data_IF_550117202568
#
_entry.id   IF_550117202568
#
_cell.length_a   1.000
_cell.length_b   1.000
_cell.length_c   1.000
_cell.angle_alpha   90.00
_cell.angle_beta   90.00
_cell.angle_gamma   90.00
#
_symmetry.space_group_name_H-M   'P 1'
#
loop_
_entity.id
_entity.type
_entity.pdbx_description
1 polymer ?
#
# COMPACT_ATOMS: atom_id res chain seq x y z
N UNK A 1 -0.92 13.68 15.73
CA UNK A 1 -0.55 12.51 14.19
C UNK A 1 -0.16 11.09 14.71
N UNK A 2 -0.91 10.31 13.97
CA UNK A 2 -0.19 8.57 14.23
C UNK A 2 0.94 8.51 13.39
N UNK A 3 2.50 8.34 13.57
CA UNK A 3 3.54 8.16 12.46
C UNK A 3 3.82 6.62 12.77
N UNK A 4 2.65 6.07 11.99
CA UNK A 4 2.99 4.30 11.55
C UNK A 4 3.25 3.44 10.08
N UNK A 5 1.96 4.11 9.70
CA UNK A 5 1.96 2.98 8.37
C UNK A 5 1.95 4.14 7.09
N UNK A 6 1.71 5.64 7.15
CA UNK A 6 1.65 6.80 6.38
C UNK A 6 2.41 7.29 5.60
N UNK A 7 3.57 6.35 5.86
CA UNK A 7 5.30 6.56 4.83
C UNK A 7 4.94 5.84 3.70
N UNK A 8 4.20 4.52 3.74
CA UNK A 8 3.84 3.73 2.98
C UNK A 8 2.62 4.52 1.71
N UNK A 9 2.04 5.33 1.65
CA UNK A 9 1.52 6.40 1.24
C UNK A 9 1.71 6.79 -0.19
N UNK A 10 0.94 6.13 -1.21
CA UNK A 10 1.77 6.54 -2.43
C UNK A 10 2.66 5.71 -3.05
N UNK A 11 3.12 4.89 -2.51
CA UNK A 11 4.10 4.17 -2.53
C UNK A 11 3.94 2.83 -4.33
N UNK A 12 4.77 3.16 -5.16
CA UNK A 12 4.47 2.87 -6.21
C UNK A 12 5.83 2.18 -6.52
N UNK A 13 6.28 0.82 -6.95
CA UNK A 13 7.44 -0.15 -7.33
C UNK A 13 7.87 0.55 -8.86
N UNK A 14 6.86 1.22 -9.52
CA UNK A 14 7.85 1.59 -10.92
C UNK A 14 8.31 2.81 -10.57
N UNK A 15 7.60 3.69 -10.04
CA UNK A 15 8.04 5.27 -9.58
C UNK A 15 9.33 5.08 -8.10
N UNK A 16 9.52 4.16 -7.44
CA UNK A 16 10.28 4.32 -6.35
C UNK A 16 11.62 3.31 -6.64
N UNK A 17 12.60 3.59 -6.47
CA UNK A 17 13.84 2.88 -6.60
C UNK A 17 14.50 2.33 -5.09
N UNK A 18 13.56 0.58 -5.57
CA UNK A 18 13.83 0.22 -4.14
C UNK A 18 14.46 -0.79 -3.90
N UNK A 19 15.60 -0.91 -3.69
CA UNK A 19 16.69 -1.75 -3.79
C UNK A 19 16.68 -2.56 -2.14
N UNK A 20 16.54 -3.69 -2.56
CA UNK A 20 16.64 -4.98 -1.08
C UNK A 20 18.21 -4.62 -0.44
N UNK A 21 17.97 -5.33 0.76
CA UNK A 21 19.54 -4.85 1.58
C UNK A 21 20.98 -5.57 0.72
N UNK A 22 20.82 -6.11 -0.90
CA UNK A 22 21.45 -6.69 -1.39
C UNK A 22 22.13 -5.48 -2.80
N UNK A 23 21.57 -4.91 -2.40
CA UNK A 23 21.31 -3.44 -3.46
C UNK A 23 20.57 -4.31 -4.99
N UNK A 24 19.45 -5.12 -5.21
CA UNK A 24 19.07 -5.49 -6.13
C UNK A 24 17.97 -5.00 -5.53
N UNK A 25 17.36 -4.20 -6.88
CA UNK A 25 16.12 -3.57 -7.55
C UNK A 25 14.98 -4.50 -7.95
N UNK A 26 14.08 -3.87 -7.24
CA UNK A 26 12.71 -4.93 -7.22
C UNK A 26 12.52 -5.11 -8.91
N UNK A 27 12.79 -4.47 -9.93
CA UNK A 27 12.18 -4.64 -11.15
C UNK A 27 13.19 -5.84 -11.94
N UNK A 28 14.04 -5.93 -11.19
CA UNK A 28 15.46 -6.69 -11.64
C UNK A 28 14.85 -8.51 -11.02
N UNK A 29 14.66 -8.31 -9.54
CA UNK A 29 13.48 -9.64 -9.08
C UNK A 29 12.37 -10.25 -9.64
N UNK A 30 11.24 -8.84 -9.79
CA UNK A 30 10.47 -9.16 -10.46
C UNK A 30 9.68 -8.44 -11.61
N UNK A 31 9.96 -9.15 -12.38
CA UNK A 31 10.04 -8.41 -13.80
C UNK A 31 8.98 -8.32 -14.57
N UNK A 32 7.76 -7.39 -14.66
CA UNK A 32 6.41 -6.97 -15.01
C UNK A 32 5.71 -7.20 -13.94
N UNK A 33 5.88 -7.34 -12.43
CA UNK A 33 5.31 -7.13 -11.89
C UNK A 33 5.42 -5.80 -11.30
N UNK A 34 3.98 -5.02 -10.72
CA UNK A 34 4.20 -3.63 -10.42
C UNK A 34 3.20 -4.30 -8.72
N UNK A 35 4.03 -3.25 -7.67
CA UNK A 35 3.34 -2.96 -6.37
C UNK A 35 3.08 -1.79 -6.10
N UNK A 36 1.65 -1.33 -5.87
CA UNK A 36 1.05 0.32 -5.56
C UNK A 36 0.87 0.00 -3.44
N UNK A 37 0.92 0.90 -3.03
CA UNK A 37 0.77 0.90 -1.47
C UNK A 37 -0.63 1.97 -1.42
N UNK A 38 -1.83 2.13 -0.73
CA UNK A 38 -2.55 2.93 -0.84
C UNK A 38 -2.82 3.24 1.02
N UNK A 39 -2.47 4.22 1.66
CA UNK A 39 -3.01 4.40 2.89
C UNK A 39 -4.04 5.66 2.96
N UNK A 40 -4.60 5.74 3.71
CA UNK A 40 -5.30 6.42 3.90
C UNK A 40 -6.62 6.08 5.37
N UNK A 41 -6.58 7.19 5.96
CA UNK A 41 -8.64 6.72 7.01
C UNK A 41 -8.69 6.89 6.80
N UNK A 42 -9.80 5.32 7.55
CA UNK A 42 -11.04 4.92 7.38
C UNK A 42 -11.45 4.37 8.76
N UNK A 43 -13.03 4.65 8.55
CA UNK A 43 -13.42 4.02 9.99
C UNK A 43 -13.43 2.47 10.14
N UNK A 44 -13.27 1.85 11.48
CA UNK A 44 -13.18 0.33 11.43
C UNK A 44 -14.61 -0.43 11.10
N UNK A 45 -14.12 -0.40 9.46
CA UNK A 45 -15.71 -1.39 9.10
C UNK A 45 -15.38 -2.07 8.23
N UNK A 46 -16.16 -3.31 8.45
CA UNK A 46 -15.84 -4.60 7.29
C UNK A 46 -16.58 -4.18 6.14
N UNK A 47 -17.51 -3.04 6.06
CA UNK A 47 -18.07 -2.81 4.89
C UNK A 47 -18.15 -1.69 4.24
N UNK A 48 -17.12 -0.43 4.72
CA UNK A 48 -16.44 0.67 4.30
C UNK A 48 -15.13 0.75 3.54
N UNK A 49 -15.11 0.92 2.20
CA UNK A 49 -14.33 0.62 1.96
C UNK A 49 -12.97 2.03 1.43
N UNK A 50 -13.81 3.09 1.94
CA UNK A 50 -14.05 4.66 1.56
C UNK A 50 -12.90 4.89 2.00
N UNK A 51 -12.14 5.57 2.14
CA UNK A 51 -10.77 6.83 2.30
C UNK A 51 -11.79 8.17 2.91
N UNK A 52 -11.61 8.67 3.98
CA UNK A 52 -11.68 9.67 4.98
C UNK A 52 -10.25 11.01 4.68
N UNK A 53 -10.76 11.87 4.24
CA UNK A 53 -10.04 12.76 4.58
C UNK A 53 -9.94 13.40 6.36
N UNK A 54 -10.47 12.86 7.04
CA UNK A 54 -10.38 13.25 8.59
C UNK A 54 -9.98 12.09 9.16
N UNK A 55 -9.12 12.45 10.50
CA UNK A 55 -8.54 11.48 11.07
C UNK A 55 -9.50 10.88 12.10
N UNK A 56 -9.83 9.34 11.94
CA UNK A 56 -10.29 8.11 11.90
C UNK A 56 -9.93 7.51 12.85
N UNK A 57 -10.15 6.29 13.19
CA UNK A 57 -10.34 5.22 14.33
C UNK A 57 -9.15 4.46 13.71
N UNK A 58 -8.81 4.58 12.25
CA UNK A 58 -8.09 3.63 11.93
C UNK A 58 -7.38 4.03 10.47
N UNK A 59 -6.75 3.69 10.13
CA UNK A 59 -5.76 3.90 8.90
C UNK A 59 -6.07 2.35 8.05
N UNK A 60 -6.64 2.38 6.68
CA UNK A 60 -6.61 1.43 5.94
C UNK A 60 -5.42 1.12 5.23
N UNK A 61 -4.72 0.35 4.94
CA UNK A 61 -3.76 0.17 3.90
C UNK A 61 -4.14 -1.17 2.82
N UNK A 62 -4.02 -0.25 1.41
CA UNK A 62 -4.21 -1.17 0.57
C UNK A 62 -3.33 -1.45 -0.02
N UNK A 63 -2.92 -2.79 -1.04
CA UNK A 63 -1.91 -3.11 -1.46
C UNK A 63 -2.25 -3.88 -2.47
N UNK A 64 -2.00 -3.25 -3.88
CA UNK A 64 -1.96 -3.72 -5.27
C UNK A 64 -1.17 -4.61 -5.78
N UNK A 65 -1.33 -5.74 -6.02
CA UNK A 65 0.16 -6.40 -6.77
C UNK A 65 -0.72 -6.51 -8.23
N UNK A 66 -0.28 -5.83 -9.39
CA UNK A 66 -0.44 -5.77 -10.64
C UNK A 66 0.42 -7.00 -11.68
N UNK A 67 0.28 -8.19 -12.11
CA UNK A 67 1.08 -9.24 -12.68
C UNK A 67 1.55 -8.78 -14.25
N UNK A 68 2.17 -9.52 -14.67
CA UNK A 68 2.79 -9.11 -16.21
C UNK A 68 2.13 -8.92 -16.74
N UNK A 69 0.61 -10.09 -16.94
CA UNK A 69 -0.30 -9.93 -17.85
C UNK A 69 -1.90 -9.21 -17.59
N UNK A 70 -1.15 -8.05 -16.77
CA UNK A 70 -2.30 -6.79 -16.16
C UNK A 70 -3.38 -7.17 -15.34
N UNK A 71 -2.90 -8.19 -14.74
CA UNK A 71 -3.94 -9.07 -13.57
C UNK A 71 -3.65 -8.36 -11.98
N UNK A 72 -4.57 -7.78 -11.19
CA UNK A 72 -4.32 -7.48 -10.27
C UNK A 72 -5.15 -7.88 -8.98
N UNK A 73 -4.08 -8.18 -7.96
CA UNK A 73 -4.51 -9.00 -6.76
C UNK A 73 -4.52 -7.80 -5.52
N UNK A 74 -5.48 -7.64 -5.04
CA UNK A 74 -5.57 -6.51 -4.33
C UNK A 74 -5.66 -7.17 -2.82
N UNK A 75 -5.30 -6.28 -1.87
CA UNK A 75 -5.19 -7.32 -0.23
C UNK A 75 -5.36 -5.86 0.78
N UNK A 76 -6.86 -5.70 1.70
CA UNK A 76 -6.69 -4.93 2.33
C UNK A 76 -6.51 -5.27 3.99
N UNK A 77 -6.16 -4.30 4.85
CA UNK A 77 -5.40 -4.70 6.18
C UNK A 77 -6.15 -2.81 6.84
N UNK A 78 -6.36 -2.72 8.39
CA UNK A 78 -6.71 -1.90 8.72
C UNK A 78 -5.41 -1.95 10.15
N UNK A 79 -4.94 -0.88 10.14
CA UNK A 79 -4.24 -0.69 11.44
C UNK A 79 -5.19 0.51 12.25
N UNK A 80 -5.18 0.56 13.79
CA UNK A 80 -6.20 1.53 14.51
C UNK A 80 -4.78 2.08 14.84
N UNK A 81 -5.67 3.39 15.09
CA UNK A 81 -5.11 4.87 15.87
C UNK A 81 -4.92 4.82 17.33
N UNK A 82 -4.41 4.55 18.09
CA UNK A 82 -3.84 4.73 19.96
C UNK A 82 -2.85 5.16 19.60
#
# INVERSE_FOLDING_TARGET
>A
TFNDVDDYNDYDSDNTDDDNALGEAFSSLYPGFRVQVVVCYSELSIISTNCSNAIELAKRITVTVTTPQDFDFVFAFYKANF
#
